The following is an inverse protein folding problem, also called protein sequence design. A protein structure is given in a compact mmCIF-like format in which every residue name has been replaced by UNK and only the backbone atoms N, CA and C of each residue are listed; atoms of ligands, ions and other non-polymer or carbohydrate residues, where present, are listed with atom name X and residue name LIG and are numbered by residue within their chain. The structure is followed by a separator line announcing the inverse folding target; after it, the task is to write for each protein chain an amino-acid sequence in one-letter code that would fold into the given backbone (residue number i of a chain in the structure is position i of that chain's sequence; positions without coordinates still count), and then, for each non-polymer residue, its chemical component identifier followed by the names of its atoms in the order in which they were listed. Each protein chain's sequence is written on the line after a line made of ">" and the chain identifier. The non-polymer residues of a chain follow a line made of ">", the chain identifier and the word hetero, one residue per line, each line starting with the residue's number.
data_IF_205361802405
#
_entry.id   IF_205361802405
#
_cell.length_a   1.000
_cell.length_b   1.000
_cell.length_c   1.000
_cell.angle_alpha   90.00
_cell.angle_beta   90.00
_cell.angle_gamma   90.00
#
_symmetry.space_group_name_H-M   'P 1'
#
loop_
_entity.id
_entity.type
_entity.pdbx_description
1 polymer ?
#
# COMPACT_ATOMS: atom_id res chain seq x y z
N UNK A 1 -34.85 -20.77 -4.91
CA UNK A 1 -35.52 -20.23 -3.45
C UNK A 1 -34.27 -20.43 -2.40
N UNK A 2 -33.26 -20.06 -1.86
CA UNK A 2 -32.47 -20.40 -0.65
C UNK A 2 -33.31 -19.82 0.52
N UNK A 3 -34.16 -20.48 1.20
CA UNK A 3 -34.36 -19.52 2.53
C UNK A 3 -33.67 -19.06 3.56
N UNK A 4 -33.13 -17.80 3.33
CA UNK A 4 -31.85 -17.64 4.37
C UNK A 4 -32.72 -17.09 5.63
N UNK A 5 -32.61 -18.09 6.58
CA UNK A 5 -33.19 -17.74 7.90
C UNK A 5 -33.11 -16.06 8.79
N UNK A 6 -33.96 -15.28 8.59
CA UNK A 6 -33.76 -13.87 8.97
C UNK A 6 -34.37 -13.77 10.52
N UNK A 7 -33.08 -14.60 11.14
CA UNK A 7 -32.73 -14.02 12.50
C UNK A 7 -31.78 -14.42 13.47
N UNK A 8 -30.27 -14.26 12.83
CA UNK A 8 -28.76 -14.57 13.54
C UNK A 8 -28.26 -13.04 13.09
N UNK A 9 -28.27 -12.80 14.70
CA UNK A 9 -27.21 -11.27 14.84
C UNK A 9 -25.87 -11.79 14.63
N UNK A 10 -25.52 -10.94 13.50
CA UNK A 10 -24.30 -11.09 12.34
C UNK A 10 -23.11 -11.46 12.88
N UNK A 11 -22.80 -10.47 14.27
CA UNK A 11 -21.58 -10.11 14.76
C UNK A 11 -21.21 -11.71 15.16
N UNK A 12 -22.14 -12.64 15.47
CA UNK A 12 -21.82 -13.70 16.75
C UNK A 12 -21.04 -14.87 15.22
N UNK A 13 -21.40 -15.21 14.31
CA UNK A 13 -20.57 -16.06 13.25
C UNK A 13 -19.31 -15.70 13.27
N UNK A 14 -18.87 -13.65 12.27
CA UNK A 14 -18.23 -13.44 12.40
C UNK A 14 -17.01 -13.69 13.44
N UNK A 15 -17.15 -13.37 14.20
CA UNK A 15 -16.47 -13.64 16.05
C UNK A 15 -15.88 -15.17 16.09
N UNK A 16 -16.99 -15.84 15.73
CA UNK A 16 -16.62 -17.16 16.11
C UNK A 16 -15.68 -17.68 14.35
N UNK A 17 -15.56 -17.10 13.32
CA UNK A 17 -14.90 -17.49 12.37
C UNK A 17 -13.66 -16.30 12.37
N UNK A 18 -13.11 -15.20 13.01
CA UNK A 18 -12.32 -14.90 13.14
C UNK A 18 -11.35 -15.02 14.35
N UNK A 19 -12.00 -16.10 15.52
CA UNK A 19 -12.01 -16.80 16.43
C UNK A 19 -11.06 -18.08 15.99
N UNK A 20 -11.40 -18.78 14.81
CA UNK A 20 -11.03 -19.46 14.54
C UNK A 20 -9.98 -19.51 13.51
N UNK A 21 -10.11 -18.70 12.57
CA UNK A 21 -9.28 -18.03 11.60
C UNK A 21 -7.83 -17.37 12.25
N UNK A 22 -7.77 -16.52 13.09
CA UNK A 22 -7.04 -16.17 13.92
C UNK A 22 -5.72 -17.54 14.82
N UNK A 23 -6.56 -18.80 15.29
CA UNK A 23 -5.21 -19.60 15.51
C UNK A 23 -4.77 -20.32 13.92
N UNK A 24 -5.28 -20.21 12.70
CA UNK A 24 -5.04 -21.32 11.46
C UNK A 24 -3.80 -19.88 10.96
N UNK A 25 -4.19 -18.70 11.48
CA UNK A 25 -3.33 -17.44 11.13
C UNK A 25 -2.02 -17.33 11.44
N UNK A 26 -1.99 -17.87 12.90
CA UNK A 26 -1.23 -17.93 14.12
C UNK A 26 -0.19 -19.47 13.22
N UNK A 27 -0.52 -20.25 12.90
CA UNK A 27 0.23 -21.45 12.08
C UNK A 27 0.59 -21.02 11.15
N UNK A 28 -0.30 -20.29 9.98
CA UNK A 28 0.30 -19.89 8.68
C UNK A 28 1.71 -18.66 8.62
N UNK A 29 1.80 -17.80 9.89
CA UNK A 29 2.72 -16.86 9.59
C UNK A 29 3.56 -17.24 10.65
N UNK A 30 3.40 -17.74 11.54
CA UNK A 30 4.20 -18.30 12.11
C UNK A 30 4.71 -17.02 13.43
N UNK A 31 4.16 -16.40 13.70
CA UNK A 31 3.89 -15.18 14.19
C UNK A 31 2.39 -14.72 15.17
N UNK A 32 2.70 -13.93 16.06
CA UNK A 32 1.83 -13.43 16.98
C UNK A 32 1.06 -12.02 16.34
N UNK A 33 1.21 -12.06 15.05
CA UNK A 33 0.74 -10.80 14.49
C UNK A 33 -0.96 -10.75 14.42
N UNK A 34 -1.57 -9.42 14.60
CA UNK A 34 -2.56 -8.98 14.48
C UNK A 34 -3.07 -9.33 13.20
N UNK A 35 -4.23 -9.76 12.98
CA UNK A 35 -4.92 -9.39 11.34
C UNK A 35 -4.85 -8.59 10.79
N UNK A 36 -4.41 -7.95 9.71
CA UNK A 36 -4.44 -6.35 8.68
C UNK A 36 -5.99 -5.76 9.33
N UNK A 37 -5.71 -4.48 9.25
CA UNK A 37 -7.04 -3.93 9.57
C UNK A 37 -7.32 -3.80 8.03
N UNK A 38 -8.99 -4.33 8.43
CA UNK A 38 -10.14 -4.31 7.03
C UNK A 38 -9.97 -5.85 6.06
N UNK A 39 -9.05 -7.04 7.32
CA UNK A 39 -8.76 -8.49 6.89
C UNK A 39 -11.08 -8.91 7.13
N UNK A 40 -11.48 -8.14 8.17
CA UNK A 40 -13.17 -8.71 8.42
C UNK A 40 -13.74 -8.03 7.21
N UNK A 41 -13.31 -7.01 6.63
CA UNK A 41 -14.48 -7.04 5.29
C UNK A 41 -14.43 -8.18 4.04
N UNK A 42 -13.11 -8.66 4.18
CA UNK A 42 -12.78 -9.77 3.26
C UNK A 42 -13.39 -11.30 3.91
N UNK A 43 -13.26 -11.52 5.54
CA UNK A 43 -14.08 -12.48 5.80
C UNK A 43 -15.43 -12.37 5.62
N UNK A 44 -16.10 -11.66 6.14
CA UNK A 44 -17.32 -10.37 5.47
C UNK A 44 -17.88 -11.22 4.16
N UNK A 45 -17.04 -11.04 3.10
CA UNK A 45 -17.75 -11.13 1.91
C UNK A 45 -18.07 -12.70 1.44
N UNK A 46 -16.82 -13.80 2.35
CA UNK A 46 -17.22 -15.13 2.48
C UNK A 46 -18.50 -15.32 2.89
N UNK A 47 -18.84 -15.50 4.90
CA UNK A 47 -19.58 -15.82 4.67
C UNK A 47 -20.89 -14.98 4.41
N UNK A 48 -21.22 -14.36 4.11
CA UNK A 48 -21.88 -13.48 2.70
C UNK A 48 -22.36 -14.39 1.93
N UNK A 49 -21.75 -15.11 1.41
CA UNK A 49 -22.06 -16.20 0.36
C UNK A 49 -21.88 -17.54 0.28
N UNK A 50 -21.13 -17.75 1.60
CA UNK A 50 -20.47 -19.23 1.61
C UNK A 50 -21.45 -19.84 2.69
N UNK A 51 -21.93 -18.99 4.07
CA UNK A 51 -22.42 -19.09 4.97
C UNK A 51 -20.82 -19.89 5.89
N UNK A 52 -21.10 -19.90 7.41
CA UNK A 52 -19.72 -19.94 8.13
C UNK A 52 -19.03 -21.14 8.43
N UNK A 53 -19.71 -22.48 7.69
CA UNK A 53 -18.83 -23.25 7.83
C UNK A 53 -17.70 -23.57 6.80
N UNK A 54 -18.56 -23.39 5.25
CA UNK A 54 -18.12 -23.35 4.17
C UNK A 54 -16.81 -22.13 3.83
N UNK A 55 -17.32 -21.15 4.21
CA UNK A 55 -16.37 -19.66 4.74
C UNK A 55 -15.04 -19.98 5.32
N UNK A 56 -15.35 -20.85 6.66
CA UNK A 56 -14.14 -21.40 7.09
C UNK A 56 -13.17 -22.31 6.40
N UNK A 57 -13.86 -23.20 5.73
CA UNK A 57 -12.65 -24.14 5.14
C UNK A 57 -12.39 -23.83 3.73
N UNK A 58 -13.02 -22.62 3.35
CA UNK A 58 -12.34 -22.01 2.24
C UNK A 58 -11.60 -20.88 2.88
N UNK A 59 -11.41 -20.34 3.54
CA UNK A 59 -10.67 -19.35 4.02
C UNK A 59 -9.39 -19.97 4.69
N UNK A 60 -9.36 -21.32 5.20
CA UNK A 60 -8.57 -21.96 5.54
C UNK A 60 -7.11 -22.37 4.44
N UNK A 61 -7.83 -22.23 2.94
CA UNK A 61 -7.12 -22.82 2.11
C UNK A 61 -6.45 -21.64 1.63
N UNK A 62 -7.36 -20.53 1.00
CA UNK A 62 -6.64 -19.70 0.06
C UNK A 62 -6.07 -18.56 1.61
N UNK A 63 -6.15 -18.26 2.41
CA UNK A 63 -5.13 -17.10 2.54
C UNK A 63 -3.99 -17.47 2.99
N UNK A 64 -3.13 -18.46 3.19
CA UNK A 64 -1.68 -18.51 3.08
C UNK A 64 -1.37 -18.24 2.00
N UNK A 65 -1.94 -18.28 0.60
CA UNK A 65 -1.55 -18.61 -0.85
C UNK A 65 -1.89 -16.52 -1.40
N UNK A 66 -3.28 -16.31 -0.87
CA UNK A 66 -3.74 -15.02 -1.89
C UNK A 66 -3.77 -13.89 -0.78
N UNK A 67 -3.25 -14.21 0.83
CA UNK A 67 -2.86 -13.10 1.94
C UNK A 67 -1.97 -13.00 2.56
N UNK A 68 -0.85 -14.20 2.49
CA UNK A 68 0.31 -14.89 3.08
C UNK A 68 0.97 -13.00 3.35
N UNK A 69 1.21 -12.65 1.86
CA UNK A 69 2.07 -11.22 2.07
C UNK A 69 1.39 -10.49 2.39
N UNK A 70 -0.07 -10.26 2.89
CA UNK A 70 -0.54 -9.02 3.69
C UNK A 70 -0.75 -9.17 5.06
N UNK A 71 -0.17 -10.22 5.82
CA UNK A 71 -0.19 -10.74 6.97
C UNK A 71 1.28 -10.87 7.39
N UNK A 72 2.03 -10.40 7.03
CA UNK A 72 3.25 -10.57 7.40
C UNK A 72 3.75 -9.75 8.47
N UNK A 73 4.55 -9.63 9.37
CA UNK A 73 5.06 -8.46 10.16
C UNK A 73 5.37 -7.30 9.86
N UNK A 74 6.40 -7.34 9.01
CA UNK A 74 6.37 -6.09 8.26
C UNK A 74 5.25 -5.71 7.02
N UNK A 75 5.35 -4.28 6.56
CA UNK A 75 4.69 -3.90 5.31
C UNK A 75 5.95 -3.71 3.87
N UNK A 76 7.07 -4.17 4.79
CA UNK A 76 7.77 -3.97 3.61
C UNK A 76 7.67 -4.30 2.49
N UNK A 77 7.34 -5.87 2.22
CA UNK A 77 7.00 -6.62 0.92
C UNK A 77 5.49 -6.27 0.12
N UNK A 78 4.93 -5.97 1.59
CA UNK A 78 3.00 -5.52 0.62
C UNK A 78 3.64 -4.20 -0.17
N UNK A 79 4.34 -2.88 0.44
CA UNK A 79 4.49 -2.04 0.16
C UNK A 79 5.62 -2.36 -1.70
N UNK A 80 6.32 -3.60 -1.49
CA UNK A 80 6.92 -3.85 -2.73
C UNK A 80 6.56 -4.44 -3.82
N UNK A 81 5.28 -4.99 -3.24
CA UNK A 81 4.12 -5.52 -4.37
C UNK A 81 3.25 -4.28 -4.68
N UNK A 82 3.14 -3.64 -3.92
CA UNK A 82 2.22 -2.24 -4.37
C UNK A 82 3.28 -1.44 -5.57
N UNK A 83 4.86 -1.94 -5.41
CA UNK A 83 5.75 -0.77 -6.47
C UNK A 83 5.25 -1.32 -7.71
N UNK A 84 4.56 -2.75 -8.37
CA UNK A 84 4.92 -2.88 -9.40
C UNK A 84 2.61 -2.36 -10.03
N UNK A 85 1.86 -1.20 -9.07
CA UNK A 85 1.58 -0.42 -9.81
C UNK A 85 2.39 0.11 -10.45
N UNK A 86 2.97 1.39 -9.83
CA UNK A 86 4.01 2.02 -10.57
C UNK A 86 5.12 1.37 -11.07
N UNK A 87 5.35 0.17 -11.25
CA UNK A 87 6.27 -0.30 -12.57
C UNK A 87 5.06 -0.32 -13.61
N UNK A 88 3.90 -0.92 -13.89
CA UNK A 88 3.43 -1.31 -14.92
C UNK A 88 2.87 -0.07 -15.32
N UNK A 89 2.07 1.96 -14.61
CA UNK A 89 1.94 2.77 -15.31
C UNK A 89 2.97 3.13 -15.74
N UNK A 90 4.35 3.60 -15.64
CA UNK A 90 5.99 3.69 -15.85
C UNK A 90 5.51 3.39 -17.13
N UNK A 91 5.83 1.96 -17.40
CA UNK A 91 5.18 1.39 -18.76
C UNK A 91 4.34 1.88 -19.30
N UNK A 92 3.17 1.65 -19.12
CA UNK A 92 1.83 1.69 -19.84
C UNK A 92 1.91 3.66 -20.13
N UNK A 93 2.40 4.27 -19.00
CA UNK A 93 1.98 5.99 -18.93
C UNK A 93 2.91 7.05 -18.13
N UNK A 94 4.03 6.69 -19.11
CA UNK A 94 5.25 7.14 -18.35
C UNK A 94 5.14 8.65 -17.67
N UNK A 95 4.52 9.66 -19.01
CA UNK A 95 4.20 10.86 -18.11
C UNK A 95 3.54 11.34 -17.12
N UNK A 96 2.94 10.07 -17.20
CA UNK A 96 1.88 10.20 -15.57
C UNK A 96 2.86 10.01 -14.55
N UNK A 97 3.45 8.81 -14.97
CA UNK A 97 3.96 8.32 -13.55
C UNK A 97 5.31 9.30 -13.31
N UNK A 98 5.75 10.03 -13.84
CA UNK A 98 6.72 11.05 -13.80
C UNK A 98 6.11 12.13 -12.92
N UNK A 99 4.99 12.68 -13.40
CA UNK A 99 4.50 13.77 -12.69
C UNK A 99 3.90 13.04 -11.42
N UNK A 100 3.23 11.74 -10.97
CA UNK A 100 3.37 11.52 -9.50
C UNK A 100 4.38 11.23 -8.90
N UNK A 101 5.48 10.50 -9.55
CA UNK A 101 6.31 10.56 -8.49
C UNK A 101 7.93 12.11 -8.75
N UNK A 102 7.44 12.90 -9.42
CA UNK A 102 7.45 14.81 -9.24
C UNK A 102 7.09 15.14 -7.38
N UNK A 103 5.79 14.77 -6.80
CA UNK A 103 5.08 15.11 -5.90
C UNK A 103 5.32 14.12 -4.75
N UNK A 104 6.32 13.24 -5.22
CA UNK A 104 6.36 12.22 -4.30
C UNK A 104 5.33 11.25 -3.88
N UNK A 105 4.59 11.25 -4.66
CA UNK A 105 3.50 10.05 -4.65
C UNK A 105 4.30 8.84 -4.28
N UNK A 106 4.14 8.00 -3.12
CA UNK A 106 4.77 6.63 -3.64
C UNK A 106 3.06 5.99 -3.73
N UNK A 107 3.30 4.36 -3.38
CA UNK A 107 1.96 3.26 -3.32
C UNK A 107 1.33 3.40 -2.16
N UNK A 108 1.67 3.85 -1.13
CA UNK A 108 1.05 4.13 -0.17
C UNK A 108 -0.66 4.10 0.11
N UNK A 109 -0.80 4.99 -1.08
CA UNK A 109 -1.95 5.45 -1.14
C UNK A 109 -3.76 4.22 -2.28
N UNK A 110 -2.77 3.25 -2.42
CA UNK A 110 -3.08 1.87 -2.97
C UNK A 110 -3.41 0.97 -2.01
N UNK A 111 -2.80 1.12 -0.87
CA UNK A 111 -3.03 0.20 0.10
C UNK A 111 -4.29 -0.86 0.35
N UNK A 112 -5.27 0.39 0.49
CA UNK A 112 -6.64 0.00 1.56
C UNK A 112 -7.40 -1.03 -0.04
N UNK A 113 -7.14 -0.44 -0.62
CA UNK A 113 -7.37 -1.42 -2.16
C UNK A 113 -7.10 -2.72 -2.34
N UNK A 114 -5.22 -2.66 -1.63
CA UNK A 114 -4.51 -3.99 -2.15
C UNK A 114 -5.30 -4.71 -0.40
N UNK A 115 -5.19 -4.15 0.32
CA UNK A 115 -5.30 -5.26 1.72
C UNK A 115 -6.72 -6.18 1.95
N UNK A 116 -7.44 -4.79 1.20
CA UNK A 116 -9.15 -5.51 1.40
C UNK A 116 -9.37 -5.86 0.14
N UNK A 117 -8.92 -5.99 -0.69
CA UNK A 117 -9.42 -6.32 -2.74
C UNK A 117 -10.47 -5.67 -2.55
N UNK A 118 -10.59 -4.18 -2.57
CA UNK A 118 -11.20 -3.10 -2.87
C UNK A 118 -12.69 -3.05 -2.03
N UNK A 119 -13.13 -4.29 -0.87
CA UNK A 119 -14.26 -4.82 0.06
C UNK A 119 -14.48 -3.09 0.63
N UNK A 120 -13.36 -2.86 1.06
CA UNK A 120 -14.01 -1.18 1.68
C UNK A 120 -13.83 -0.14 1.13
N UNK A 121 -13.58 -0.14 -0.26
CA UNK A 121 -13.53 0.76 -0.95
C UNK A 121 -14.87 1.40 -1.57
N UNK A 122 -15.44 -0.07 -2.45
CA UNK A 122 -16.61 -0.43 -3.08
C UNK A 122 -17.69 -0.14 -2.26
N UNK A 123 -18.90 0.88 -2.91
CA UNK A 123 -19.79 1.05 -1.44
C UNK A 123 -21.42 -0.54 -1.98
N UNK A 124 -21.52 -0.99 -3.11
CA UNK A 124 -21.84 -1.90 -3.42
C UNK A 124 -21.52 -2.96 -3.19
N UNK A 125 -22.37 -3.85 -2.47
CA UNK A 125 -21.78 -5.72 -1.84
C UNK A 125 -21.69 -6.57 -3.54
N UNK A 126 -22.21 -5.97 -4.28
CA UNK A 126 -22.48 -6.94 -5.90
C UNK A 126 -21.05 -6.61 -6.75
N UNK A 127 -20.68 -4.79 -6.68
CA UNK A 127 -19.48 -4.79 -6.69
C UNK A 127 -17.95 -5.61 -6.54
N UNK A 128 -18.36 -5.72 -5.23
CA UNK A 128 -16.98 -6.30 -4.10
C UNK A 128 -17.22 -7.37 -4.53
N UNK A 129 -18.50 -8.55 -4.58
CA UNK A 129 -18.26 -9.83 -5.02
C UNK A 129 -17.72 -10.10 -6.58
N UNK A 130 -18.00 -9.26 -7.38
CA UNK A 130 -17.95 -9.65 -8.78
C UNK A 130 -16.12 -9.15 -9.03
N UNK A 131 -15.64 -8.51 -7.90
CA UNK A 131 -14.02 -8.66 -8.04
C UNK A 131 -13.82 -9.43 -7.07
N UNK A 132 -14.21 -9.86 -6.13
CA UNK A 132 -13.49 -11.43 -5.42
C UNK A 132 -13.65 -12.69 -6.77
N UNK A 133 -14.86 -12.80 -7.09
CA UNK A 133 -14.68 -13.59 -8.16
C UNK A 133 -13.55 -13.47 -9.21
N UNK A 134 -13.23 -12.28 -10.00
CA UNK A 134 -12.51 -11.96 -10.38
C UNK A 134 -10.87 -12.33 -10.11
N UNK A 135 -10.91 -12.16 -8.64
CA UNK A 135 -9.60 -12.41 -7.92
C UNK A 135 -9.18 -13.79 -7.53
N UNK A 136 -10.40 -14.40 -7.91
CA UNK A 136 -9.88 -16.11 -7.01
C UNK A 136 -10.11 -16.79 -8.35
N UNK A 137 -10.60 -16.25 -9.31
CA UNK A 137 -10.50 -16.77 -10.66
C UNK A 137 -8.81 -16.86 -11.31
N UNK A 138 -8.64 -15.73 -11.01
CA UNK A 138 -6.97 -15.19 -11.62
C UNK A 138 -5.25 -15.29 -11.06
N UNK A 139 -4.22 -14.91 -11.51
CA UNK A 139 -3.33 -14.97 -10.99
C UNK A 139 -3.35 -13.73 -9.91
N UNK A 140 -2.59 -13.71 -8.53
CA UNK A 140 -2.70 -12.69 -7.75
C UNK A 140 -2.39 -11.63 -7.98
N UNK A 141 -1.07 -11.25 -9.25
CA UNK A 141 -1.05 -9.80 -9.76
C UNK A 141 -2.46 -9.12 -10.59
N UNK A 142 -3.48 -10.04 -10.49
CA UNK A 142 -4.75 -8.94 -10.92
C UNK A 142 -5.03 -8.17 -10.29
N UNK A 143 -4.76 -8.38 -8.97
CA UNK A 143 -5.14 -6.57 -8.18
C UNK A 143 -4.04 -5.37 -8.41
N UNK A 144 -2.96 -5.96 -8.86
CA UNK A 144 -2.13 -4.85 -9.32
C UNK A 144 -2.72 -4.33 -11.09
N UNK A 145 -3.08 -5.14 -11.62
CA UNK A 145 -3.86 -4.66 -13.16
C UNK A 145 -5.20 -3.90 -12.71
N UNK A 146 -6.03 -4.67 -12.12
CA UNK A 146 -7.26 -3.60 -11.23
C UNK A 146 -6.88 -2.11 -11.08
N UNK A 147 -6.16 -2.34 -10.33
CA UNK A 147 -5.50 -0.73 -9.38
C UNK A 147 -4.83 0.25 -10.52
N UNK A 148 -3.96 -0.76 -11.57
CA UNK A 148 -3.73 0.18 -12.98
C UNK A 148 -4.91 0.86 -13.57
N UNK A 149 -5.85 -0.16 -13.88
CA UNK A 149 -6.96 0.07 -14.84
C UNK A 149 -7.71 1.11 -13.95
N UNK A 150 -7.91 1.14 -12.55
CA UNK A 150 -8.59 2.48 -11.90
C UNK A 150 -8.18 3.56 -12.15
N UNK A 151 -6.54 3.70 -11.74
CA UNK A 151 -5.76 4.86 -12.21
C UNK A 151 -5.69 5.34 -13.88
N UNK A 152 -5.47 4.34 -14.72
CA UNK A 152 -5.75 4.91 -16.10
C UNK A 152 -6.91 5.37 -16.96
N UNK A 153 -7.92 5.07 -16.43
CA UNK A 153 -9.52 4.84 -16.46
C UNK A 153 -9.77 6.28 -15.84
N UNK A 154 -8.99 7.19 -15.35
CA UNK A 154 -9.30 8.47 -14.68
C UNK A 154 -8.13 9.30 -14.96
N UNK A 155 -7.75 9.02 -15.75
CA UNK A 155 -5.82 9.62 -16.11
C UNK A 155 -6.21 11.01 -16.45
N UNK A 156 -7.09 11.97 -17.10
CA UNK A 156 -7.55 13.19 -17.39
C UNK A 156 -7.08 13.94 -15.80
N UNK A 157 -8.45 13.11 -14.77
CA UNK A 157 -8.68 13.98 -13.79
C UNK A 157 -7.11 13.99 -12.82
N UNK A 158 -6.60 12.41 -13.04
CA UNK A 158 -5.47 12.45 -11.62
C UNK A 158 -4.45 13.78 -12.06
N UNK A 159 -3.80 13.59 -13.91
CA UNK A 159 -3.61 14.66 -13.90
C UNK A 159 -3.19 15.86 -13.74
N UNK A 160 -4.71 16.70 -14.18
CA UNK A 160 -4.88 17.74 -13.66
C UNK A 160 -4.78 18.21 -11.98
N UNK A 161 -4.72 17.00 -11.40
CA UNK A 161 -4.42 16.91 -9.71
C UNK A 161 -2.92 17.25 -9.48
N UNK A 162 -2.27 16.80 -10.58
CA UNK A 162 -0.46 16.26 -10.25
C UNK A 162 0.32 17.48 -9.28
N UNK A 163 -0.47 18.73 -9.64
CA UNK A 163 0.60 19.44 -9.04
C UNK A 163 0.56 19.82 -7.56
N UNK A 164 -0.67 19.22 -6.93
CA UNK A 164 -0.43 19.63 -5.50
C UNK A 164 -0.51 17.78 -4.52
N UNK A 165 -0.18 17.14 -3.83
CA UNK A 165 0.12 16.01 -3.37
C UNK A 165 -1.44 16.19 -2.35
N UNK A 166 -2.09 16.53 -1.93
CA UNK A 166 -3.01 16.85 -0.79
C UNK A 166 -4.20 16.04 -2.10
N UNK A 167 -4.61 17.28 -2.65
CA UNK A 167 -5.48 16.80 -4.10
C UNK A 167 -5.22 15.77 -5.05
N UNK A 168 -4.19 15.27 -4.90
CA UNK A 168 -4.07 14.13 -5.86
C UNK A 168 -3.85 13.25 -4.72
N UNK A 169 -3.77 12.73 -3.39
CA UNK A 169 -3.79 11.58 -3.03
C UNK A 169 -5.58 11.84 -2.50
N UNK A 170 -5.93 12.78 -2.47
CA UNK A 170 -7.58 12.46 -2.04
C UNK A 170 -8.21 12.52 -3.27
N UNK A 171 -8.01 12.59 -4.14
CA UNK A 171 -8.42 12.07 -5.76
C UNK A 171 -8.58 10.88 -6.02
N UNK A 172 -7.09 10.03 -5.92
CA UNK A 172 -6.88 8.64 -5.57
C UNK A 172 -7.54 7.79 -4.93
N UNK A 173 -8.24 8.39 -3.71
CA UNK A 173 -9.17 7.41 -2.80
C UNK A 173 -10.53 7.34 -3.10
N UNK A 174 -10.61 8.03 -4.37
CA UNK A 174 -12.06 8.58 -4.56
C UNK A 174 -12.08 7.47 -5.76
N UNK A 175 -11.22 7.46 -6.67
CA UNK A 175 -10.79 6.63 -7.89
C UNK A 175 -12.17 5.80 -8.48
N UNK A 176 -11.97 4.00 -7.21
CA UNK A 176 -12.24 2.98 -7.71
C UNK A 176 -14.11 3.17 -7.97
N UNK A 177 -15.22 4.55 -6.71
CA UNK A 177 -16.08 4.55 -7.24
C UNK A 177 -16.82 5.23 -8.53
N UNK A 178 -15.67 6.04 -9.17
CA UNK A 178 -16.11 6.63 -10.07
C UNK A 178 -16.17 5.82 -11.56
N UNK A 179 -16.00 4.58 -11.45
CA UNK A 179 -16.02 3.81 -12.74
C UNK A 179 -17.11 2.49 -12.33
N UNK A 180 -18.13 1.71 -13.53
CA UNK A 180 -18.66 0.44 -12.61
C UNK A 180 -17.56 -0.03 -13.23
N UNK A 181 -17.96 -1.38 -12.41
CA UNK A 181 -17.01 -2.44 -11.98
C UNK A 181 -16.81 -3.15 -13.22
N UNK A 182 -17.29 -3.64 -13.96
CA UNK A 182 -17.22 -4.21 -14.75
C UNK A 182 -16.32 -3.75 -16.25
N UNK A 183 -16.29 -1.98 -16.08
CA UNK A 183 -15.44 -1.76 -16.94
C UNK A 183 -14.06 -1.79 -16.34
N UNK A 184 -13.50 -1.70 -15.26
CA UNK A 184 -12.48 -2.24 -14.58
C UNK A 184 -12.06 -3.09 -14.60
N UNK A 185 -13.05 -3.99 -14.64
CA UNK A 185 -12.89 -5.47 -14.84
C UNK A 185 -12.09 -5.95 -16.05
N UNK A 186 -13.27 -5.82 -17.34
CA UNK A 186 -12.83 -5.84 -18.35
C UNK A 186 -10.84 -5.41 -18.89
N UNK A 187 -11.25 -3.98 -18.12
CA UNK A 187 -9.64 -3.33 -18.55
C UNK A 187 -8.81 -4.03 -17.97
N UNK A 188 -8.69 -4.01 -16.25
CA UNK A 188 -7.47 -4.71 -16.41
C UNK A 188 -7.10 -5.92 -16.96
N UNK A 189 -8.63 -7.26 -17.36
CA UNK A 189 -8.06 -8.01 -18.16
C UNK A 189 -7.55 -8.14 -19.48
N UNK A 190 -7.38 -6.98 -19.93
CA UNK A 190 -7.02 -5.94 -21.20
C UNK A 190 -5.78 -6.08 -20.88
N UNK A 191 -5.15 -5.47 -19.82
CA UNK A 191 -3.81 -5.04 -19.22
C UNK A 191 -3.11 -6.20 -18.91
N UNK A 192 -3.97 -7.21 -18.32
CA UNK A 192 -3.24 -8.37 -18.07
C UNK A 192 -2.86 -9.39 -19.29
N UNK A 193 -3.81 -9.02 -20.12
CA UNK A 193 -3.25 -10.08 -21.71
C UNK A 193 -2.15 -9.09 -22.46
N UNK A 194 -2.26 -7.96 -22.13
CA UNK A 194 -1.27 -6.98 -22.83
C UNK A 194 0.20 -6.82 -22.60
N UNK A 195 -0.19 -6.86 -21.53
CA UNK A 195 1.09 -6.98 -20.12
C UNK A 195 1.26 -7.98 -19.14
N UNK A 196 1.59 -9.73 -19.68
CA UNK A 196 1.41 -11.00 -18.99
C UNK A 196 2.41 -10.72 -17.87
N UNK A 197 1.87 -11.80 -16.63
CA UNK A 197 2.55 -11.72 -15.73
C UNK A 197 4.07 -11.70 -15.49
N UNK A 198 4.24 -12.28 -16.34
CA UNK A 198 6.24 -12.70 -15.74
C UNK A 198 6.78 -11.32 -16.35
N UNK A 199 6.36 -10.33 -17.71
CA UNK A 199 6.85 -8.85 -17.53
C UNK A 199 6.70 -8.32 -17.25
N UNK A 200 5.57 -7.79 -16.37
CA UNK A 200 4.95 -7.06 -15.48
C UNK A 200 6.60 -7.23 -14.16
N UNK A 201 6.59 -8.86 -13.69
CA UNK A 201 7.29 -9.02 -12.18
C UNK A 201 8.57 -8.38 -13.00
N UNK A 202 8.99 -8.76 -14.35
CA UNK A 202 10.75 -7.98 -14.92
C UNK A 202 10.90 -6.75 -14.63
N UNK A 203 9.48 -5.82 -14.85
CA UNK A 203 9.10 -3.83 -15.25
C UNK A 203 9.29 -4.05 -13.73
N UNK A 204 9.11 -4.61 -12.48
CA UNK A 204 8.87 -4.62 -10.87
C UNK A 204 10.49 -4.67 -10.65
N UNK A 205 10.98 -6.04 -11.21
CA UNK A 205 12.49 -6.09 -10.60
C UNK A 205 13.45 -4.58 -11.31
N UNK A 206 13.71 -4.04 -12.50
CA UNK A 206 13.83 -3.12 -12.92
C UNK A 206 14.09 -2.08 -11.96
N UNK A 207 12.64 -1.86 -11.84
CA UNK A 207 11.58 -0.55 -11.10
C UNK A 207 12.86 -0.33 -9.59
N UNK A 208 12.46 -1.68 -9.06
CA UNK A 208 13.50 -1.85 -7.37
C UNK A 208 14.53 -1.48 -7.71
N UNK A 209 15.50 -2.13 -8.79
CA UNK A 209 17.08 -2.04 -9.10
C UNK A 209 17.02 -0.17 -8.92
N UNK A 210 16.43 0.62 -9.86
CA UNK A 210 16.23 1.95 -9.78
C UNK A 210 16.44 2.46 -8.41
N UNK A 211 15.25 2.45 -7.74
CA UNK A 211 14.71 2.84 -6.03
C UNK A 211 16.05 2.20 -5.24
N UNK A 212 16.72 1.44 -5.16
CA UNK A 212 18.07 0.70 -4.72
C UNK A 212 19.10 1.77 -4.75
N UNK A 213 19.44 1.67 -6.18
CA UNK A 213 20.43 2.73 -6.34
C UNK A 213 20.23 4.24 -6.09
N UNK A 214 18.69 5.03 -6.23
CA UNK A 214 19.07 6.17 -5.47
C UNK A 214 19.30 6.19 -4.35
N UNK A 215 18.37 4.99 -3.44
CA UNK A 215 18.49 4.98 -1.59
C UNK A 215 20.26 5.30 -1.27
N UNK A 216 20.47 3.95 -2.34
CA UNK A 216 22.16 3.78 -1.65
C UNK A 216 23.10 5.58 -2.29
N UNK A 217 22.41 6.49 -3.18
CA UNK A 217 23.32 7.18 -3.50
C UNK A 217 22.88 8.40 -2.71
N UNK A 218 21.84 8.46 -2.26
CA UNK A 218 21.23 9.33 -0.81
C UNK A 218 22.19 9.24 0.07
N UNK A 219 21.87 7.66 0.28
CA UNK A 219 22.94 7.34 1.96
C UNK A 219 24.67 8.05 1.75
N UNK A 220 24.93 7.51 0.14
CA UNK A 220 26.43 7.88 -0.10
C UNK A 220 27.09 9.32 0.00
N UNK A 221 26.35 9.74 -0.31
CA UNK A 221 26.01 11.59 -0.44
C UNK A 221 25.98 12.24 1.04
N UNK A 222 27.61 12.12 1.71
CA UNK A 222 27.95 13.00 3.48
C UNK A 222 26.76 14.16 3.12
N UNK A 223 26.30 14.00 4.55
CA UNK A 223 25.51 15.70 4.69
C UNK A 223 26.64 16.49 4.36
N UNK A 224 27.24 17.05 3.17
CA UNK A 224 28.24 18.26 2.61
C UNK A 224 28.29 19.63 4.11
N UNK A 225 28.19 19.95 4.91
CA UNK A 225 28.51 20.77 5.57
C UNK A 225 27.47 21.99 5.65
N UNK A 226 26.70 21.84 6.60
CA UNK A 226 26.44 23.04 8.01
C UNK A 226 27.12 22.90 8.93
N UNK A 227 28.61 22.78 8.53
CA UNK A 227 29.50 23.80 9.67
C UNK A 227 28.92 24.96 10.35
N UNK A 228 28.05 25.02 11.03
CA UNK A 228 27.87 26.19 11.45
C UNK A 228 28.47 27.62 11.76
N UNK A 229 28.67 28.74 10.62
CA UNK A 229 29.32 29.86 11.40
C UNK A 229 29.45 29.88 12.89
N UNK A 230 28.39 29.40 13.59
CA UNK A 230 28.45 29.83 15.09
C UNK A 230 28.85 29.00 15.81
N UNK A 231 29.34 27.84 15.26
CA UNK A 231 30.25 27.03 16.29
C UNK A 231 31.82 27.88 16.26
N UNK A 232 32.05 28.94 15.35
CA UNK A 232 33.46 29.54 15.46
C UNK A 232 33.21 30.89 15.99
N UNK A 233 32.04 31.40 16.10
CA UNK A 233 31.90 32.26 16.65
C UNK A 233 31.70 32.29 18.53
N UNK A 234 30.96 31.09 18.92
CA UNK A 234 30.95 30.63 19.79
C UNK A 234 32.49 30.82 20.87
N UNK A 235 33.31 29.79 19.85
CA UNK A 235 34.44 29.00 20.69
C UNK A 235 35.24 30.42 20.62
N UNK A 236 35.41 31.22 19.92
CA UNK A 236 36.37 32.50 19.86
C UNK A 236 35.46 33.71 21.14
N UNK A 237 34.29 33.38 21.23
CA UNK A 237 33.86 34.11 22.29
C UNK A 237 33.96 33.54 23.82
N UNK A 238 34.19 32.69 23.97
CA UNK A 238 34.36 32.00 25.16
C UNK A 238 36.07 32.25 25.52
N UNK A 239 36.59 31.97 24.78
CA UNK A 239 38.08 32.50 24.57
C UNK A 239 38.46 33.32 25.02
N UNK A 240 37.48 35.01 24.60
CA UNK A 240 37.45 35.95 24.96
C UNK A 240 37.39 36.07 26.28
N UNK A 241 36.31 35.96 26.66
CA UNK A 241 35.68 35.86 28.10
C UNK A 241 36.65 35.25 29.00
N UNK A 242 37.46 33.88 28.60
CA UNK A 242 38.41 33.52 29.20
C UNK A 242 39.80 34.18 29.61
N UNK A 243 39.98 34.37 28.64
CA UNK A 243 41.35 35.94 28.87
C UNK A 243 40.83 36.51 29.67
N UNK A 244 39.45 37.57 29.48
CA UNK A 244 39.55 38.80 30.14
C UNK A 244 39.59 38.52 31.68
N UNK A 245 39.23 37.18 31.74
CA UNK A 245 38.82 37.02 33.30
C UNK A 245 39.95 36.38 33.84
N UNK A 246 41.30 36.06 33.43
CA UNK A 246 42.46 35.58 33.26
C UNK A 246 43.49 36.91 33.81
N UNK A 247 43.20 37.50 32.83
CA UNK A 247 43.40 39.57 32.80
C UNK A 247 42.96 39.93 34.26
N UNK A 248 41.92 40.04 34.45
CA UNK A 248 41.37 40.78 35.34
C UNK A 248 41.67 40.17 36.99
N UNK A 249 41.45 38.83 36.90
CA UNK A 249 42.38 37.98 38.00
C UNK A 249 43.41 38.32 38.38
N UNK A 250 44.21 38.39 37.85
CA UNK A 250 45.97 38.45 37.08
C UNK A 250 46.47 40.13 37.28
N UNK A 251 45.65 41.23 37.95
CA UNK A 251 45.99 42.86 38.75
C UNK A 251 46.42 42.43 39.58
N UNK A 252 47.49 42.22 40.22
CA UNK A 252 48.33 42.28 41.41
C UNK A 252 48.10 43.79 42.04
N UNK A 253 46.89 43.75 43.21
CA UNK A 253 46.29 45.20 44.11
C UNK A 253 48.21 45.58 44.41
#
# INVERSE_FOLDING_TARGET
>A
MCNCPSNTNPVTPCRNLFSSLRLNYFNCVGSVAAPPHGFHDICYIFLSVLGENDARLLLNKILPDRFGLFMEASMDSTVEYMQLIFALLGHLRPTLTKNLEAVGLGPHFALAWIVTWFAHVLPEMDDVRRLFDLFLATDPLMLIYLSVAVIIRSDEEVQSNTSDFGMLHHTLLRLPKKHPVEELVRYSVKLYISVPPDQLLALGKQRHSVLSAITTEVRRKPIAGRRSLATRWYIGAVLVVALACVIYWWRPS
#
